data_IF_952943291026
#
_entry.id   IF_952943291026
#
_cell.length_a   1.000
_cell.length_b   1.000
_cell.length_c   1.000
_cell.angle_alpha   90.00
_cell.angle_beta   90.00
_cell.angle_gamma   90.00
#
_symmetry.space_group_name_H-M   'P 1'
#
loop_
_entity.id
_entity.type
_entity.pdbx_description
1 polymer ?
#
# COMPACT_ATOMS: atom_id res chain seq x y z
N UNK A 1 -7.25 6.94 -5.87
CA UNK A 1 -6.33 5.34 -5.95
C UNK A 1 -5.22 5.56 -6.89
N UNK A 2 -4.30 4.53 -6.78
CA UNK A 2 -2.86 4.58 -7.30
C UNK A 2 -1.79 4.08 -6.23
N UNK A 3 -0.84 3.48 -7.11
CA UNK A 3 0.70 3.04 -6.53
C UNK A 3 1.24 3.96 -7.30
N UNK A 4 2.18 4.52 -5.74
CA UNK A 4 3.25 5.72 -5.24
C UNK A 4 4.52 4.63 -6.07
N UNK A 5 4.99 5.26 -7.29
CA UNK A 5 6.16 5.16 -8.16
C UNK A 5 6.94 6.40 -7.87
N UNK A 6 7.73 6.17 -7.35
CA UNK A 6 8.85 7.31 -7.41
C UNK A 6 10.05 7.43 -7.73
N UNK A 7 9.67 6.49 -8.72
CA UNK A 7 11.14 6.16 -9.63
C UNK A 7 10.83 6.89 -11.32
N UNK A 8 10.01 7.49 -11.25
CA UNK A 8 9.55 8.52 -12.77
C UNK A 8 9.64 9.68 -13.03
N UNK A 9 10.34 10.33 -11.43
CA UNK A 9 10.15 11.89 -11.57
C UNK A 9 11.14 12.34 -10.73
N UNK A 10 12.44 13.13 -10.93
CA UNK A 10 13.54 13.43 -10.61
C UNK A 10 13.43 13.85 -9.23
N UNK A 11 12.25 14.58 -8.88
CA UNK A 11 12.20 14.74 -7.48
C UNK A 11 11.91 13.29 -6.80
N UNK A 12 11.02 12.60 -7.37
CA UNK A 12 11.03 10.95 -6.37
C UNK A 12 12.41 10.36 -6.01
N UNK A 13 12.99 10.25 -7.15
CA UNK A 13 14.36 9.99 -6.96
C UNK A 13 15.22 10.79 -6.36
N UNK A 14 14.63 11.97 -6.09
CA UNK A 14 15.90 12.97 -4.71
C UNK A 14 15.43 12.49 -2.99
N UNK A 15 14.14 12.66 -3.53
CA UNK A 15 13.60 11.87 -1.74
C UNK A 15 13.71 10.68 -1.62
N UNK A 16 13.65 9.68 -2.50
CA UNK A 16 14.83 8.01 -2.36
C UNK A 16 16.00 8.01 -2.31
N UNK A 17 17.12 9.09 -2.54
CA UNK A 17 18.44 9.10 -1.81
C UNK A 17 17.93 10.13 -0.44
N UNK A 18 17.11 10.66 0.24
CA UNK A 18 17.26 11.08 1.24
C UNK A 18 17.15 10.12 2.07
N UNK A 19 16.18 8.83 1.68
CA UNK A 19 15.90 7.95 2.67
C UNK A 19 14.02 7.77 2.66
N UNK A 20 13.25 8.60 2.22
CA UNK A 20 12.12 8.16 2.15
C UNK A 20 11.64 7.03 1.13
N UNK A 21 10.83 6.34 1.85
CA UNK A 21 10.44 4.91 1.41
C UNK A 21 8.97 4.95 0.73
N UNK A 22 8.86 4.82 -0.89
CA UNK A 22 7.73 4.45 -1.27
C UNK A 22 6.76 3.26 -0.85
N UNK A 23 5.80 3.70 -0.04
CA UNK A 23 4.43 2.29 0.35
C UNK A 23 3.84 1.99 -0.36
N UNK A 24 4.28 1.98 -1.81
CA UNK A 24 3.62 1.29 -2.84
C UNK A 24 1.64 1.86 -2.79
N UNK A 25 0.82 0.72 -3.11
CA UNK A 25 -0.25 1.32 -3.17
C UNK A 25 -1.46 1.33 -2.02
N UNK A 26 -0.51 1.32 -0.64
CA UNK A 26 -1.05 1.54 0.75
C UNK A 26 -1.47 2.89 1.04
N UNK A 27 -2.92 2.72 1.87
CA UNK A 27 -3.37 3.59 2.02
C UNK A 27 -2.86 4.82 2.56
N UNK A 28 -2.74 5.91 2.91
CA UNK A 28 -2.21 6.65 3.40
C UNK A 28 -2.30 6.30 5.84
N UNK A 29 -3.48 6.69 5.98
CA UNK A 29 -3.78 6.16 7.17
C UNK A 29 -3.53 4.76 7.38
N UNK A 30 -3.54 3.74 6.72
CA UNK A 30 -3.16 2.35 6.91
C UNK A 30 -1.37 2.57 7.12
N UNK A 31 -0.79 3.30 6.55
CA UNK A 31 0.65 3.62 6.36
C UNK A 31 0.68 4.67 7.90
N UNK A 32 0.51 5.10 8.30
CA UNK A 32 0.65 6.00 9.37
C UNK A 32 0.33 4.70 11.08
N UNK A 33 -0.91 3.87 10.76
CA UNK A 33 -1.13 3.10 11.76
C UNK A 33 0.03 2.14 11.82
N UNK A 34 0.59 0.95 10.63
CA UNK A 34 1.61 0.69 10.53
C UNK A 34 2.65 0.67 10.73
N UNK A 35 2.74 1.86 10.89
CA UNK A 35 3.85 2.93 11.25
C UNK A 35 4.40 2.37 12.68
N UNK A 36 3.24 2.89 13.08
CA UNK A 36 3.44 2.89 14.14
C UNK A 36 3.27 1.35 15.08
N UNK A 37 2.78 0.39 14.63
CA UNK A 37 2.79 -0.91 15.09
C UNK A 37 4.32 -1.21 14.63
N UNK A 38 4.91 -0.81 13.31
CA UNK A 38 6.23 -1.59 13.21
C UNK A 38 7.15 -0.83 14.03
N UNK A 39 7.31 0.61 14.32
CA UNK A 39 8.33 0.72 15.67
C UNK A 39 7.93 0.27 17.14
N UNK A 40 6.59 -0.58 16.98
CA UNK A 40 6.69 -1.29 18.25
C UNK A 40 7.24 -2.65 18.44
N UNK A 41 7.24 -2.94 17.38
CA UNK A 41 8.42 -4.14 16.90
C UNK A 41 10.12 -3.96 17.03
N UNK A 42 10.08 -3.12 16.20
CA UNK A 42 11.83 -2.57 16.18
C UNK A 42 12.04 -0.92 16.14
N UNK A 43 13.26 -0.70 16.53
CA UNK A 43 13.76 0.13 16.26
C UNK A 43 14.88 0.65 15.20
N UNK A 44 15.08 -0.63 14.90
CA UNK A 44 16.31 -0.78 13.37
C UNK A 44 15.65 -0.29 12.15
N UNK A 45 16.20 0.68 11.27
CA UNK A 45 15.39 1.34 10.53
C UNK A 45 14.84 0.26 9.23
N UNK A 46 16.22 -0.17 8.96
CA UNK A 46 15.77 -1.27 7.72
C UNK A 46 14.93 -2.69 8.18
N UNK A 47 14.89 -2.59 9.14
CA UNK A 47 13.70 -3.88 9.84
C UNK A 47 12.27 -2.94 10.14
N UNK A 48 12.28 -1.59 10.69
CA UNK A 48 11.03 -1.42 9.92
C UNK A 48 10.82 -0.93 8.63
N UNK A 49 11.62 -0.82 7.68
CA UNK A 49 11.35 -0.65 6.48
C UNK A 49 10.72 -2.29 6.15
N UNK A 50 11.56 -2.83 5.92
CA UNK A 50 11.00 -4.77 6.07
C UNK A 50 9.51 -4.40 5.99
N UNK A 51 9.23 -4.21 7.70
CA UNK A 51 8.00 -4.65 8.09
C UNK A 51 6.95 -3.64 7.49
N UNK A 52 7.12 -2.32 6.90
CA UNK A 52 6.32 -1.10 6.31
C UNK A 52 6.02 -2.16 4.89
N UNK A 53 6.90 -2.78 4.22
CA UNK A 53 7.23 -2.70 3.07
C UNK A 53 6.42 -4.48 2.67
N UNK A 54 6.35 -5.63 3.66
CA UNK A 54 5.92 -6.72 4.37
C UNK A 54 4.20 -6.61 3.84
N UNK A 55 3.49 -7.23 2.83
CA UNK A 55 2.23 -7.43 2.83
C UNK A 55 1.79 -7.92 4.28
N UNK A 56 0.55 -7.66 4.78
CA UNK A 56 0.47 -8.85 5.98
C UNK A 56 -1.24 -8.90 6.34
N UNK A 57 -1.93 -8.14 6.09
CA UNK A 57 -2.88 -7.83 5.64
C UNK A 57 -3.61 -7.22 4.12
N UNK A 58 -3.40 -7.03 3.17
CA UNK A 58 -3.78 -6.52 1.74
C UNK A 58 -3.92 -5.51 2.03
N UNK A 59 -2.93 -4.34 2.47
CA UNK A 59 -2.49 -3.30 2.45
C UNK A 59 -1.79 -2.90 1.77
N UNK A 60 -1.06 -3.78 0.93
CA UNK A 60 -0.16 -3.42 -0.26
C UNK A 60 -0.57 -4.16 -1.18
N UNK A 61 -0.51 -4.18 -2.83
CA UNK A 61 -1.21 -5.25 -3.64
C UNK A 61 0.61 -5.20 -4.70
N UNK A 62 0.52 -6.48 -4.89
CA UNK A 62 1.92 -6.21 -6.18
C UNK A 62 1.90 -6.05 -7.33
N UNK A 63 0.28 -5.66 -7.51
CA UNK A 63 0.15 -4.71 -8.72
C UNK A 63 -0.97 -4.38 -8.67
N UNK A 64 -1.64 -2.54 -9.02
CA UNK A 64 -3.18 -2.26 -9.34
C UNK A 64 -3.79 -3.41 -9.95
N UNK A 65 -5.07 -3.87 -9.78
CA UNK A 65 -5.76 -4.33 -10.52
C UNK A 65 -6.62 -3.42 -11.24
N UNK A 66 -7.10 -3.92 -12.46
CA UNK A 66 -7.89 -2.77 -13.35
C UNK A 66 -9.38 -2.17 -12.47
N UNK A 67 -9.71 -3.17 -11.73
CA UNK A 67 -11.22 -2.26 -10.72
C UNK A 67 -10.34 -1.43 -9.82
N UNK A 68 -9.50 -1.45 -9.39
CA UNK A 68 -9.21 -0.81 -8.04
C UNK A 68 -9.60 0.84 -7.98
N UNK A 69 -9.93 1.66 -8.97
CA UNK A 69 -10.38 2.44 -8.96
C UNK A 69 -12.04 3.02 -8.52
N UNK A 70 -12.64 1.22 -8.48
CA UNK A 70 -14.09 1.48 -7.97
C UNK A 70 -14.38 1.49 -6.94
N UNK A 71 -15.37 1.93 -6.75
CA UNK A 71 -16.20 2.32 -5.23
C UNK A 71 -15.82 0.68 -4.73
N UNK A 72 -15.70 0.33 -3.25
CA UNK A 72 -15.22 -0.53 -2.91
C UNK A 72 -14.31 -1.20 -3.19
N UNK A 73 -12.89 -0.84 -3.84
CA UNK A 73 -11.63 -1.11 -4.26
C UNK A 73 -11.73 -2.12 -4.73
N UNK A 74 -12.08 -2.36 -5.79
CA UNK A 74 -11.99 -3.59 -6.83
C UNK A 74 -10.68 -5.05 -6.61
N UNK A 75 -11.10 -6.12 -6.99
CA UNK A 75 -10.02 -7.17 -7.11
C UNK A 75 -10.11 -7.71 -5.14
N UNK A 76 -11.21 -7.06 -4.34
CA UNK A 76 -11.34 -7.79 -3.16
C UNK A 76 -12.73 -8.98 -3.25
N UNK A 77 -12.24 -10.16 -2.97
CA UNK A 77 -13.17 -11.74 -2.89
C UNK A 77 -14.44 -11.13 -2.76
N UNK A 78 -14.69 -10.47 -1.43
CA UNK A 78 -15.60 -9.86 -0.34
C UNK A 78 -16.59 -9.26 -1.24
N UNK A 79 -16.18 -8.56 -1.46
CA UNK A 79 -16.31 -7.27 -2.44
C UNK A 79 -17.21 -7.88 -4.02
N UNK A 80 -15.93 -8.34 -4.95
CA UNK A 80 -16.31 -9.27 -6.00
C UNK A 80 -17.91 -10.52 -5.57
N UNK A 81 -18.02 -11.17 -4.34
CA UNK A 81 -19.04 -11.71 -4.20
C UNK A 81 -20.48 -10.82 -3.86
N UNK A 82 -19.85 -9.93 -2.99
CA UNK A 82 -20.82 -8.67 -3.05
C UNK A 82 -21.80 -8.32 -4.16
N UNK A 83 -20.40 -7.20 -5.51
CA UNK A 83 -21.38 -7.35 -6.80
C UNK A 83 -21.99 -8.38 -7.74
N UNK A 84 -21.34 -9.51 -7.36
CA UNK A 84 -22.41 -10.77 -8.04
C UNK A 84 -23.55 -11.09 -7.41
N UNK A 85 -24.07 -11.03 -6.34
CA UNK A 85 -25.16 -10.90 -5.55
C UNK A 85 -26.49 -9.84 -5.93
N UNK A 86 -25.78 -8.63 -6.32
CA UNK A 86 -26.26 -7.47 -6.63
C UNK A 86 -26.86 -7.70 -8.45
N UNK A 87 -26.01 -8.10 -8.88
CA UNK A 87 -26.19 -8.25 -10.75
C UNK A 87 -27.63 -9.51 -10.18
N UNK A 88 -28.69 -9.13 -10.29
CA UNK A 88 -29.93 -9.56 -11.03
C UNK A 88 -30.24 -9.70 -12.24
#
# INVERSE_FOLDING_TARGET
>A
WGYVQMFVYDTGSDLMHLGVVPAGNMLPEVAYVKLGWALGHSHDPEKVKELMLTPFAGEITEREPFDGYLIFQGGSPEIDEFIGKLRL
#
